data_IF_013781809959
#
_entry.id   IF_013781809959
#
_cell.length_a   1.000
_cell.length_b   1.000
_cell.length_c   1.000
_cell.angle_alpha   90.00
_cell.angle_beta   90.00
_cell.angle_gamma   90.00
#
_symmetry.space_group_name_H-M   'P 1'
#
loop_
_entity.id
_entity.type
_entity.pdbx_description
1 polymer ?
#
# COMPACT_ATOMS: atom_id res chain seq x y z
N UNK A 1 0.23 -3.49 -2.18
CA UNK A 1 1.04 -2.64 -2.36
C UNK A 1 1.52 -2.31 -3.69
N UNK A 2 1.66 -1.44 -4.52
CA UNK A 2 2.14 -1.99 -5.94
C UNK A 2 3.44 -0.65 -5.40
N UNK A 3 4.21 -1.25 -6.61
CA UNK A 3 5.46 -0.03 -7.19
C UNK A 3 5.06 1.19 -7.76
N UNK A 4 6.11 2.14 -7.37
CA UNK A 4 4.96 3.01 -8.05
C UNK A 4 5.96 3.79 -8.98
N UNK A 5 7.20 3.34 -9.44
CA UNK A 5 8.63 4.21 -10.79
C UNK A 5 7.92 3.24 -11.83
N UNK A 6 7.89 1.54 -11.97
CA UNK A 6 8.00 1.06 -12.94
C UNK A 6 6.74 0.50 -13.42
N UNK A 7 5.74 0.54 -12.42
CA UNK A 7 4.06 0.39 -12.77
C UNK A 7 3.45 1.74 -13.48
N UNK A 8 2.75 0.98 -14.29
CA UNK A 8 2.22 1.61 -15.23
C UNK A 8 0.57 1.61 -14.29
N UNK A 9 -0.19 3.06 -15.22
CA UNK A 9 -1.16 3.23 -14.59
C UNK A 9 -2.43 2.25 -14.33
N UNK A 10 -2.51 1.80 -15.58
CA UNK A 10 -3.72 0.99 -16.17
C UNK A 10 -3.24 -0.04 -14.89
N UNK A 11 -2.04 -0.76 -14.75
CA UNK A 11 -1.99 -2.10 -13.86
C UNK A 11 -2.36 -1.45 -12.11
N UNK A 12 -1.86 -0.62 -11.96
CA UNK A 12 -2.34 0.36 -10.37
C UNK A 12 -3.67 0.28 -10.39
N UNK A 13 -4.27 0.99 -11.31
CA UNK A 13 -6.17 0.97 -11.65
C UNK A 13 -6.93 -0.64 -11.15
N UNK A 14 -6.02 -1.53 -12.06
CA UNK A 14 -6.70 -2.71 -12.14
C UNK A 14 -6.68 -3.42 -11.14
N UNK A 15 -5.06 -3.78 -10.27
CA UNK A 15 -5.38 -4.08 -8.59
C UNK A 15 -6.20 -3.55 -8.05
N UNK A 16 -6.13 -1.48 -7.85
CA UNK A 16 -7.09 -1.17 -6.91
C UNK A 16 -8.48 -1.42 -7.59
N UNK A 17 -9.08 -1.73 -8.28
CA UNK A 17 -10.30 -2.52 -8.48
C UNK A 17 -10.56 -3.84 -7.87
N UNK A 18 -9.58 -4.56 -8.02
CA UNK A 18 -9.86 -6.02 -7.97
C UNK A 18 -10.06 -6.00 -6.62
N UNK A 19 -9.04 -5.97 -5.72
CA UNK A 19 -8.73 -5.68 -4.17
C UNK A 19 -9.79 -4.59 -3.67
N UNK A 20 -10.59 -3.92 -4.38
CA UNK A 20 -11.55 -2.78 -3.46
C UNK A 20 -12.84 -3.66 -3.92
N UNK A 21 -13.30 -4.51 -5.02
CA UNK A 21 -14.56 -4.84 -5.19
C UNK A 21 -14.11 -6.64 -4.25
N UNK A 22 -13.24 -6.77 -4.25
CA UNK A 22 -13.25 -7.88 -3.24
C UNK A 22 -13.46 -7.81 -1.34
N UNK A 23 -13.26 -6.68 -1.30
CA UNK A 23 -13.17 -6.25 0.18
C UNK A 23 -14.79 -5.69 0.40
N UNK A 24 -15.32 -4.93 -0.91
CA UNK A 24 -16.63 -4.66 -0.60
C UNK A 24 -17.64 -5.79 -1.19
N UNK A 25 -17.70 -6.51 -1.42
CA UNK A 25 -18.02 -8.32 -1.66
C UNK A 25 -18.34 -9.41 -0.38
N UNK A 26 -17.17 -9.19 0.21
CA UNK A 26 -16.45 -10.08 1.65
C UNK A 26 -16.59 -9.80 2.37
N UNK A 27 -16.54 -8.50 2.74
CA UNK A 27 -16.36 -7.84 4.07
C UNK A 27 -17.55 -6.65 4.30
N UNK A 28 -18.49 -7.30 4.38
CA UNK A 28 -19.66 -6.08 4.55
C UNK A 28 -19.80 -4.72 3.58
N UNK A 29 -19.45 -4.51 2.78
CA UNK A 29 -18.92 -3.30 1.77
C UNK A 29 -18.34 -2.22 2.05
N UNK A 30 -17.17 -2.69 3.23
CA UNK A 30 -15.78 -1.89 3.39
C UNK A 30 -15.48 -1.09 2.20
N UNK A 31 -15.14 -0.17 2.11
CA UNK A 31 -14.74 0.73 1.21
C UNK A 31 -13.79 1.92 2.06
N UNK A 32 -12.03 1.38 1.65
CA UNK A 32 -11.31 2.40 2.58
C UNK A 32 -11.38 3.58 2.37
N UNK A 33 -10.80 4.57 3.05
CA UNK A 33 -10.90 5.83 2.62
C UNK A 33 -9.40 6.85 2.63
N UNK A 34 -8.43 5.45 3.08
CA UNK A 34 -6.82 6.03 3.72
C UNK A 34 -6.13 5.26 2.91
N UNK A 35 -4.85 5.58 1.74
CA UNK A 35 -3.85 5.02 1.08
C UNK A 35 -2.96 4.79 2.67
N UNK A 36 -2.02 3.13 2.34
CA UNK A 36 -1.22 2.66 3.10
C UNK A 36 0.10 2.15 1.96
N UNK A 37 1.21 3.04 1.89
CA UNK A 37 2.18 2.83 1.15
C UNK A 37 3.84 3.23 1.92
N UNK A 38 4.18 2.08 2.60
CA UNK A 38 5.73 2.47 3.54
C UNK A 38 6.72 1.63 2.73
N UNK A 39 6.24 0.71 1.69
CA UNK A 39 7.42 -0.08 1.03
C UNK A 39 7.96 0.29 -0.64
N UNK A 40 7.06 1.05 -1.29
CA UNK A 40 7.33 1.46 -2.52
C UNK A 40 8.95 2.28 -2.37
N UNK A 41 9.63 2.06 -2.95
CA UNK A 41 11.29 2.40 -3.29
C UNK A 41 11.28 4.18 -3.99
N UNK A 42 10.57 5.38 -3.45
CA UNK A 42 10.16 6.70 -3.57
C UNK A 42 8.50 6.73 -3.87
N UNK A 43 8.11 7.49 -4.45
CA UNK A 43 6.86 7.66 -4.36
C UNK A 43 6.09 8.77 -5.65
N UNK A 44 5.19 8.56 -6.14
CA UNK A 44 4.53 9.32 -7.92
C UNK A 44 3.29 10.04 -7.00
N UNK A 45 3.26 11.17 -7.61
CA UNK A 45 2.32 11.80 -7.54
C UNK A 45 0.85 11.15 -8.56
N UNK A 46 1.02 10.42 -9.06
CA UNK A 46 0.10 9.50 -9.83
C UNK A 46 -0.59 8.47 -8.90
N UNK A 47 -0.06 7.66 -7.73
CA UNK A 47 -0.71 7.16 -6.60
C UNK A 47 -1.26 8.11 -5.91
N UNK A 48 -1.28 9.28 -5.69
CA UNK A 48 -2.23 10.70 -5.32
C UNK A 48 -3.78 10.74 -5.59
N UNK A 49 -2.99 10.49 -7.60
CA UNK A 49 -4.24 11.48 -8.14
C UNK A 49 -5.06 10.54 -7.93
N UNK A 50 -4.76 9.29 -8.50
CA UNK A 50 -5.27 7.61 -8.64
C UNK A 50 -6.30 7.33 -7.02
N UNK A 51 -6.03 7.81 -6.22
CA UNK A 51 -6.49 7.32 -4.63
C UNK A 51 -7.39 8.52 -4.87
N UNK A 52 -7.26 9.83 -5.07
CA UNK A 52 -7.91 11.06 -4.63
C UNK A 52 -9.62 10.48 -5.53
N UNK A 53 -9.25 10.00 -7.33
CA UNK A 53 -10.25 9.63 -7.96
C UNK A 53 -11.51 8.52 -7.99
N UNK A 54 -10.19 7.47 -6.77
CA UNK A 54 -11.08 6.43 -6.60
C UNK A 54 -11.76 6.90 -5.02
N UNK A 55 -11.91 7.96 -4.26
CA UNK A 55 -12.69 8.24 -3.36
C UNK A 55 -11.99 8.35 -1.99
N UNK A 56 -10.48 8.43 -2.05
CA UNK A 56 -10.06 8.53 -0.83
C UNK A 56 -9.42 10.15 -0.14
N UNK A 57 -9.37 10.34 0.87
CA UNK A 57 -8.98 11.38 1.42
C UNK A 57 -7.81 11.87 1.85
N UNK A 58 -7.19 10.56 2.08
CA UNK A 58 -6.14 10.79 2.90
C UNK A 58 -5.14 9.50 1.83
N UNK A 59 -3.62 9.60 2.28
CA UNK A 59 -2.87 8.83 2.37
C UNK A 59 -1.87 9.02 3.24
N UNK A 60 -0.70 7.98 3.19
CA UNK A 60 0.45 7.87 4.06
C UNK A 60 1.70 7.35 3.13
N UNK A 61 2.89 8.40 3.05
CA UNK A 61 3.95 7.62 2.40
C UNK A 61 5.05 7.13 3.35
N UNK A 62 6.07 6.70 3.19
CA UNK A 62 7.56 6.21 3.88
C UNK A 62 8.78 6.72 3.33
N UNK A 63 9.01 5.68 2.33
CA UNK A 63 10.56 5.60 1.03
C UNK A 63 10.32 6.87 0.69
N UNK A 64 10.99 8.25 1.57
CA UNK A 64 11.67 9.53 0.82
C UNK A 64 12.49 9.58 0.69
N UNK A 65 13.45 10.21 0.54
CA UNK A 65 15.14 10.40 0.37
C UNK A 65 15.22 11.39 1.59
N UNK A 66 16.56 10.81 2.33
CA UNK A 66 16.54 11.15 4.00
C UNK A 66 16.38 12.74 4.09
N UNK A 67 17.22 13.23 3.09
CA UNK A 67 17.51 14.65 3.21
C UNK A 67 16.20 15.24 3.22
N UNK A 68 15.23 14.93 2.37
CA UNK A 68 13.92 15.54 2.04
C UNK A 68 12.91 15.27 3.61
N UNK A 69 12.97 14.28 4.49
CA UNK A 69 12.48 14.34 5.25
C UNK A 69 12.82 14.95 6.29
N UNK A 70 14.38 15.27 6.03
CA UNK A 70 14.80 16.35 7.12
C UNK A 70 14.13 17.74 6.78
N UNK A 71 14.20 18.28 6.01
CA UNK A 71 13.91 19.16 5.23
C UNK A 71 12.40 19.22 5.41
N UNK A 72 11.71 18.87 5.29
CA UNK A 72 10.06 18.54 5.54
C UNK A 72 9.48 18.41 7.47
N UNK A 73 10.65 17.62 8.10
CA UNK A 73 10.33 17.65 9.60
C UNK A 73 10.64 19.27 10.19
N UNK A 74 11.77 20.05 9.39
CA UNK A 74 12.33 21.20 10.23
C UNK A 74 11.48 21.92 9.86
N UNK A 75 10.75 21.86 8.51
CA UNK A 75 9.29 23.06 8.57
C UNK A 75 8.01 22.73 9.16
N UNK A 76 7.83 21.37 9.47
CA UNK A 76 6.36 20.72 10.01
C UNK A 76 5.86 20.43 8.80
N UNK A 77 6.30 20.16 7.88
CA UNK A 77 5.42 20.12 6.22
C UNK A 77 5.42 18.64 5.89
N UNK A 78 5.84 18.14 7.14
CA UNK A 78 5.33 15.84 6.69
C UNK A 78 3.92 15.68 6.07
N UNK A 79 3.20 16.52 6.98
CA UNK A 79 1.40 16.57 6.59
C UNK A 79 1.52 17.68 5.77
N UNK A 80 0.67 17.34 4.40
CA UNK A 80 0.55 18.61 3.32
C UNK A 80 -0.50 18.05 2.02
N UNK A 81 -1.08 18.85 1.46
CA UNK A 81 -2.02 18.20 0.57
C UNK A 81 -0.93 18.36 -0.98
N UNK A 82 -1.18 16.86 -1.00
CA UNK A 82 -0.55 16.41 -2.25
C UNK A 82 -1.28 17.01 -3.63
N UNK A 83 -1.11 17.67 -4.85
CA UNK A 83 -1.51 18.05 -5.92
C UNK A 83 -0.76 18.05 -6.46
N UNK A 84 -1.21 17.87 -8.07
CA UNK A 84 -0.93 17.26 -9.14
C UNK A 84 -0.13 18.71 -9.88
N UNK A 85 0.72 18.45 -10.58
CA UNK A 85 1.16 19.62 -11.22
C UNK A 85 0.90 20.68 -12.10
N UNK A 86 -0.03 19.89 -12.73
CA UNK A 86 -0.44 20.92 -14.10
C UNK A 86 -2.00 21.03 -13.23
N UNK A 87 -2.48 20.96 -12.00
CA UNK A 87 -3.84 21.38 -11.13
C UNK A 87 -3.41 23.01 -10.37
N UNK A 88 -4.66 23.85 -11.15
CA UNK A 88 -4.10 25.74 -10.61
C UNK A 88 -5.54 25.61 -9.74
N UNK A 89 -6.11 24.42 -9.40
CA UNK A 89 -6.93 24.82 -7.82
C UNK A 89 -6.97 23.54 -7.24
N UNK A 90 -7.85 23.15 -6.37
CA UNK A 90 -7.39 21.89 -5.47
C UNK A 90 -8.46 20.91 -5.75
N UNK A 91 -8.70 20.37 -6.99
CA UNK A 91 -9.64 19.35 -7.57
C UNK A 91 -8.76 18.12 -7.00
N UNK A 92 -7.17 18.10 -7.37
CA UNK A 92 -6.39 16.86 -7.17
C UNK A 92 -5.85 16.81 -5.55
N UNK A 93 -6.36 17.58 -4.96
CA UNK A 93 -5.33 17.53 -3.46
C UNK A 93 -5.83 16.79 -2.84
N UNK A 94 -5.10 15.24 -2.11
CA UNK A 94 -5.13 14.08 -1.32
C UNK A 94 -4.21 14.67 -0.14
N UNK A 95 -4.90 14.75 1.22
CA UNK A 95 -4.20 14.77 2.48
C UNK A 95 -3.28 14.06 2.81
N UNK A 96 -1.59 13.83 2.42
CA UNK A 96 -0.85 13.02 2.19
C UNK A 96 0.13 13.28 3.99
N UNK A 97 0.19 12.22 4.68
CA UNK A 97 1.36 12.13 5.43
C UNK A 97 2.47 11.34 5.26
N UNK A 98 3.67 11.98 5.64
CA UNK A 98 4.91 11.37 5.23
C UNK A 98 6.03 11.06 6.21
N UNK A 99 5.57 9.99 7.00
CA UNK A 99 6.28 9.24 7.91
C UNK A 99 7.89 9.81 8.14
N UNK A 100 8.21 10.29 9.49
CA UNK A 100 9.81 11.21 9.50
C UNK A 100 10.82 10.30 9.38
N UNK A 101 10.73 8.79 9.59
CA UNK A 101 11.62 8.34 9.78
C UNK A 101 12.81 7.13 9.21
N UNK A 102 13.99 6.88 8.84
CA UNK A 102 14.82 6.08 8.33
C UNK A 102 13.66 4.90 7.84
N UNK A 103 13.02 3.86 8.67
CA UNK A 103 11.92 2.51 8.48
C UNK A 103 10.78 2.91 9.30
N UNK A 104 9.98 1.43 8.71
CA UNK A 104 8.39 2.02 9.34
C UNK A 104 8.31 0.51 10.22
N UNK A 105 9.41 -0.18 10.78
CA UNK A 105 9.94 -0.81 11.63
C UNK A 105 9.41 -0.20 13.00
N UNK A 106 9.74 -0.86 14.17
CA UNK A 106 9.02 -0.41 15.76
C UNK A 106 10.41 0.12 15.76
N UNK A 107 11.48 0.41 15.58
CA UNK A 107 12.58 1.11 16.02
C UNK A 107 12.53 2.41 15.51
N UNK A 108 11.76 2.25 14.24
CA UNK A 108 12.23 3.98 13.72
C UNK A 108 10.51 4.87 13.48
N UNK A 109 9.96 4.10 14.43
CA UNK A 109 8.08 4.45 14.51
C UNK A 109 7.82 4.90 15.24
N UNK A 110 8.35 4.84 16.76
CA UNK A 110 7.98 5.24 18.40
C UNK A 110 8.45 6.99 18.62
N UNK A 111 9.26 7.22 17.58
CA UNK A 111 10.39 8.33 17.90
C UNK A 111 11.50 8.57 17.45
N UNK A 112 12.76 9.57 17.70
CA UNK A 112 13.83 9.88 16.81
C UNK A 112 15.48 8.75 17.22
N UNK A 113 14.79 8.09 18.56
CA UNK A 113 15.64 7.46 18.91
C UNK A 113 15.67 5.63 18.73
N UNK A 114 16.45 5.34 17.48
CA UNK A 114 16.00 3.80 17.80
C UNK A 114 16.36 2.97 18.48
N UNK A 115 17.47 3.27 19.73
CA UNK A 115 17.77 2.74 20.52
C UNK A 115 17.26 2.46 21.45
N UNK A 116 16.08 3.50 22.02
CA UNK A 116 14.80 3.38 22.86
C UNK A 116 13.83 2.80 22.62
N UNK A 117 13.45 3.54 20.86
CA UNK A 117 12.12 2.55 20.66
C UNK A 117 12.28 0.42 20.18
N UNK A 118 13.56 0.11 19.95
CA UNK A 118 13.24 -1.16 19.92
C UNK A 118 13.52 -1.53 21.49
N UNK A 119 13.47 -0.91 22.81
CA UNK A 119 13.11 -1.76 23.84
C UNK A 119 11.61 -2.01 24.01
N UNK A 120 10.83 -0.90 22.83
CA UNK A 120 9.26 -1.27 23.10
C UNK A 120 8.68 -1.96 21.68
N UNK A 121 9.56 -3.20 21.54
CA UNK A 121 9.11 -4.20 20.17
C UNK A 121 9.20 -5.35 21.03
N UNK A 122 8.82 -5.73 22.07
CA UNK A 122 7.99 -6.61 22.65
C UNK A 122 8.59 -8.09 22.05
N UNK A 123 8.48 -8.09 20.66
CA UNK A 123 8.87 -9.59 19.90
C UNK A 123 10.56 -9.88 20.16
N UNK A 124 11.04 -8.58 20.79
CA UNK A 124 12.55 -8.56 20.56
C UNK A 124 13.14 -9.08 22.19
N UNK A 125 12.43 -10.20 22.64
CA UNK A 125 12.85 -10.17 24.04
C UNK A 125 13.76 -11.24 23.91
N UNK A 126 14.83 -11.13 25.04
CA UNK A 126 16.20 -12.08 24.68
C UNK A 126 15.70 -13.60 25.24
N UNK A 127 16.66 -14.11 24.30
CA UNK A 127 16.18 -15.67 23.76
C UNK A 127 15.05 -15.56 22.52
N UNK A 128 14.77 -15.13 22.23
CA UNK A 128 14.44 -14.76 20.58
C UNK A 128 15.17 -14.65 19.51
N UNK A 129 15.00 -14.97 18.28
CA UNK A 129 15.05 -14.68 17.07
C UNK A 129 15.95 -13.75 17.03
N UNK A 130 15.59 -12.29 16.80
CA UNK A 130 15.54 -11.41 17.28
C UNK A 130 15.54 -10.22 18.07
N UNK A 131 16.80 -9.47 18.11
CA UNK A 131 17.19 -8.56 19.09
C UNK A 131 17.23 -7.23 18.60
N UNK A 132 18.06 -6.23 19.70
CA UNK A 132 17.49 -5.20 19.48
C UNK A 132 19.34 -5.06 18.77
N UNK A 133 19.70 -4.16 17.93
CA UNK A 133 20.70 -4.45 17.68
C UNK A 133 21.99 -3.09 18.01
N UNK A 134 21.21 -2.16 19.09
CA UNK A 134 21.46 -1.06 19.64
C UNK A 134 21.93 -1.28 21.55
N UNK A 135 21.87 -3.02 21.52
CA UNK A 135 22.50 -3.76 22.60
C UNK A 135 22.13 -3.15 24.07
N UNK A 136 20.41 -2.90 23.87
CA UNK A 136 20.03 -2.86 24.97
C UNK A 136 18.66 -3.61 24.53
N UNK A 137 17.95 -4.41 25.15
CA UNK A 137 17.01 -5.58 24.96
C UNK A 137 15.64 -4.75 25.32
N UNK A 138 14.37 -4.74 24.98
CA UNK A 138 13.17 -4.57 25.02
C UNK A 138 12.98 -5.94 26.93
N UNK A 139 12.30 -4.75 27.76
CA UNK A 139 11.74 -5.50 29.05
C UNK A 139 10.81 -5.70 29.30
N UNK A 140 10.24 -6.72 29.81
CA UNK A 140 8.44 -7.04 30.08
C UNK A 140 7.69 -5.61 31.39
N UNK A 141 6.89 -5.34 30.85
CA UNK A 141 6.21 -4.14 31.76
C UNK A 141 5.78 -4.47 32.67
N UNK A 142 5.99 -4.24 34.54
CA UNK A 142 5.79 -4.65 35.24
C UNK A 142 5.51 -3.40 36.34
N UNK A 143 4.50 -3.41 37.12
CA UNK A 143 4.42 -2.61 38.13
C UNK A 143 5.35 -2.00 38.82
N UNK A 144 6.26 -2.42 38.80
CA UNK A 144 7.85 -1.90 39.53
C UNK A 144 8.18 -1.18 38.46
N UNK A 145 8.58 -1.22 36.85
CA UNK A 145 9.16 -0.16 35.93
C UNK A 145 8.31 0.78 35.05
N UNK A 146 6.94 0.21 34.88
CA UNK A 146 5.89 0.94 34.07
C UNK A 146 6.00 2.64 34.08
N UNK A 147 6.23 3.09 35.66
CA UNK A 147 6.07 4.69 35.05
C UNK A 147 7.79 4.98 34.28
N UNK A 148 8.76 4.51 34.67
CA UNK A 148 9.84 4.92 33.96
C UNK A 148 9.84 4.53 32.65
N UNK A 149 9.41 3.43 32.26
CA UNK A 149 8.70 3.09 30.34
C UNK A 149 7.98 3.65 29.74
N UNK A 150 6.91 4.05 30.84
CA UNK A 150 5.69 4.77 30.22
C UNK A 150 6.74 5.96 30.14
N UNK A 151 7.10 7.34 30.87
CA UNK A 151 7.78 8.19 30.51
C UNK A 151 8.78 8.19 29.13
N UNK A 152 9.34 7.13 29.41
CA UNK A 152 10.69 7.09 27.96
C UNK A 152 9.94 7.05 26.84
N UNK A 153 8.79 6.11 26.59
CA UNK A 153 8.31 6.00 25.55
C UNK A 153 7.42 6.99 25.18
N UNK A 154 6.65 7.93 25.90
CA UNK A 154 6.30 9.03 25.70
C UNK A 154 6.94 10.43 25.45
N UNK A 155 7.98 10.58 25.96
CA UNK A 155 9.42 10.89 25.57
C UNK A 155 9.48 11.07 24.62
N UNK A 156 9.95 10.27 23.71
CA UNK A 156 10.15 9.13 22.19
C UNK A 156 8.95 9.61 21.66
N UNK A 157 7.68 9.48 21.60
CA UNK A 157 6.49 10.37 21.00
C UNK A 157 6.36 11.71 21.17
N UNK A 158 6.52 12.58 22.28
CA UNK A 158 6.91 13.77 22.23
C UNK A 158 8.19 14.39 21.15
N UNK A 159 9.26 14.01 21.45
CA UNK A 159 10.13 14.12 20.45
C UNK A 159 9.75 14.14 18.84
N UNK A 160 8.61 12.67 18.65
CA UNK A 160 8.14 12.78 17.34
C UNK A 160 7.01 13.53 17.05
N UNK A 161 6.21 14.36 18.06
CA UNK A 161 5.47 15.24 17.49
C UNK A 161 5.67 16.82 17.23
N UNK A 162 6.50 17.02 17.87
CA UNK A 162 7.47 18.51 17.57
C UNK A 162 7.71 18.42 16.15
N UNK A 163 7.69 17.54 15.02
CA UNK A 163 7.54 17.00 13.80
C UNK A 163 6.80 17.75 13.15
N UNK A 164 5.55 17.84 13.65
CA UNK A 164 3.80 17.63 13.25
C UNK A 164 3.30 18.87 13.41
N UNK A 165 2.43 19.54 12.81
CA UNK A 165 1.61 20.75 13.18
C UNK A 165 0.32 20.35 14.31
N UNK A 166 -0.20 19.23 14.36
CA UNK A 166 -1.00 19.08 15.29
C UNK A 166 -0.45 18.61 16.63
N UNK A 167 -1.32 17.88 17.61
CA UNK A 167 -1.16 17.36 18.90
C UNK A 167 -1.19 15.60 18.98
N UNK A 168 -2.22 15.54 17.03
CA UNK A 168 -2.25 13.37 17.13
C UNK A 168 -0.75 13.68 16.52
N UNK A 169 -0.59 12.00 17.42
CA UNK A 169 0.68 11.75 16.71
C UNK A 169 0.75 10.20 16.40
N UNK A 170 0.57 9.87 15.15
CA UNK A 170 0.63 8.32 14.91
C UNK A 170 1.71 7.49 14.95
N UNK A 171 1.85 6.37 15.56
CA UNK A 171 2.81 5.69 15.76
C UNK A 171 2.69 4.16 15.72
N UNK A 172 3.40 3.69 14.17
CA UNK A 172 2.97 2.14 13.57
C UNK A 172 3.85 1.46 14.42
N UNK A 173 2.75 0.11 14.76
CA UNK A 173 3.46 -0.64 15.83
C UNK A 173 3.52 -2.24 14.43
N UNK A 174 4.43 -2.32 13.88
CA UNK A 174 4.60 -3.83 13.06
C UNK A 174 6.07 -3.34 12.55
N UNK A 175 6.17 -4.30 11.40
CA UNK A 175 7.42 -4.83 10.38
C UNK A 175 7.48 -5.83 9.61
N UNK A 176 7.83 -6.12 8.86
CA UNK A 176 7.86 -7.69 7.95
C UNK A 176 7.42 -9.06 8.35
N UNK A 177 6.18 -8.98 8.15
CA UNK A 177 5.72 -10.67 8.34
C UNK A 177 5.18 -10.56 10.52
N UNK A 178 4.84 -9.31 10.73
CA UNK A 178 4.80 -9.20 11.97
C UNK A 178 3.25 -9.96 12.67
N UNK A 179 2.82 -9.59 13.66
CA UNK A 179 1.62 -10.37 14.35
C UNK A 179 1.33 -12.34 14.13
N UNK A 180 2.47 -13.23 13.77
CA UNK A 180 2.04 -14.64 12.75
C UNK A 180 1.91 -15.07 13.99
N UNK A 181 2.14 -15.23 15.33
CA UNK A 181 2.86 -16.03 16.46
C UNK A 181 1.22 -15.36 17.78
N UNK A 182 0.64 -16.09 18.38
CA UNK A 182 -0.25 -15.76 19.32
C UNK A 182 0.55 -15.42 20.60
N UNK A 183 1.39 -15.65 20.99
CA UNK A 183 2.67 -14.96 21.81
C UNK A 183 3.31 -13.94 21.77
N UNK A 184 3.41 -13.66 20.32
CA UNK A 184 3.60 -12.64 19.51
C UNK A 184 2.78 -11.33 20.03
N UNK A 185 1.12 -11.32 19.77
CA UNK A 185 0.18 -10.71 19.67
C UNK A 185 0.28 -10.43 21.60
N UNK A 186 0.56 -11.02 22.38
CA UNK A 186 0.17 -11.80 23.84
C UNK A 186 1.16 -10.32 24.66
N UNK A 187 2.58 -10.63 23.73
CA UNK A 187 3.59 -9.81 24.31
C UNK A 187 3.36 -8.38 23.55
N UNK A 188 3.05 -8.07 22.62
CA UNK A 188 2.70 -6.41 22.03
C UNK A 188 1.43 -6.09 22.75
N UNK A 189 0.20 -6.69 22.63
CA UNK A 189 -0.57 -6.35 22.95
C UNK A 189 -0.58 -5.72 25.04
N UNK A 190 -0.22 -6.87 25.46
CA UNK A 190 -0.08 -6.79 27.02
C UNK A 190 0.68 -5.33 27.84
N UNK A 191 1.78 -5.56 27.09
CA UNK A 191 2.62 -4.70 27.23
C UNK A 191 2.57 -2.95 27.27
N UNK A 192 2.22 -3.09 26.09
CA UNK A 192 1.53 -1.51 25.66
C UNK A 192 0.22 -1.23 26.71
N UNK A 193 -0.76 -2.17 26.82
CA UNK A 193 -1.63 -2.18 27.19
C UNK A 193 -1.39 -1.16 28.92
N UNK A 194 -0.58 -1.71 29.65
CA UNK A 194 0.18 -1.35 30.79
C UNK A 194 0.73 -0.49 30.69
N UNK A 195 1.24 0.15 29.65
CA UNK A 195 1.83 1.56 29.19
C UNK A 195 1.24 2.56 29.31
N UNK A 196 -0.04 2.28 28.82
CA UNK A 196 -1.16 3.14 27.96
C UNK A 196 -2.35 3.49 29.18
N UNK A 197 -2.59 2.67 30.28
CA UNK A 197 -3.12 2.49 31.41
C UNK A 197 -2.85 3.27 32.39
N UNK A 198 -1.57 3.86 32.59
CA UNK A 198 -0.80 4.50 32.72
C UNK A 198 -0.42 5.72 32.61
N UNK A 199 -0.21 5.48 31.26
CA UNK A 199 0.05 6.77 30.87
C UNK A 199 -1.55 8.07 31.03
N UNK A 200 -2.73 7.10 30.50
CA UNK A 200 -3.79 7.52 30.74
C UNK A 200 -4.22 8.25 32.16
N UNK A 201 -4.25 7.14 33.31
CA UNK A 201 -4.05 7.32 34.57
C UNK A 201 -3.53 8.55 35.28
N UNK A 202 -2.61 8.99 34.61
CA UNK A 202 -1.53 10.13 35.18
C UNK A 202 -1.79 11.60 34.39
N UNK A 203 -2.64 12.97 35.19
CA UNK A 203 -3.46 13.52 34.53
C UNK A 203 -1.84 15.09 33.99
N UNK A 204 -1.40 14.23 35.21
CA UNK A 204 0.29 15.59 34.48
C UNK A 204 0.68 15.63 33.30
N UNK A 205 0.61 14.34 33.10
CA UNK A 205 1.22 13.75 31.53
C UNK A 205 0.67 14.27 30.38
N UNK A 206 -0.42 14.52 30.38
CA UNK A 206 -1.24 15.61 29.49
C UNK A 206 -1.60 14.72 28.35
N UNK A 207 -1.68 13.10 28.37
CA UNK A 207 -1.39 12.54 27.28
C UNK A 207 -2.97 11.96 27.43
N UNK A 208 -3.15 11.60 25.62
CA UNK A 208 -4.48 10.41 25.34
C UNK A 208 -3.62 9.48 24.94
N UNK A 209 -3.70 8.22 24.88
CA UNK A 209 -3.11 7.13 24.45
C UNK A 209 -4.00 6.16 23.96
N UNK A 210 -4.46 5.25 22.86
CA UNK A 210 -4.60 4.42 23.02
C UNK A 210 -4.44 3.31 21.18
N UNK A 211 -4.57 2.17 21.37
CA UNK A 211 -4.32 1.47 20.14
C UNK A 211 -5.23 2.20 19.46
N UNK A 212 -5.42 2.47 17.72
CA UNK A 212 -5.47 2.88 16.89
C UNK A 212 -5.71 2.17 15.32
N UNK A 213 -6.69 2.95 14.55
CA UNK A 213 -6.54 2.55 13.09
C UNK A 213 -6.17 3.95 12.48
N UNK A 214 -5.86 3.58 11.28
CA UNK A 214 -4.92 4.80 10.34
C UNK A 214 -6.19 5.68 10.11
N UNK A 215 -7.55 5.25 10.10
CA UNK A 215 -8.94 6.15 9.76
C UNK A 215 -9.13 6.74 11.74
N UNK A 216 -8.62 6.44 11.88
CA UNK A 216 -8.97 7.02 13.94
C UNK A 216 -7.36 8.11 13.94
N UNK A 217 -6.68 7.86 13.37
CA UNK A 217 -5.48 9.00 12.98
C UNK A 217 -5.73 10.11 12.04
N UNK A 218 -6.39 9.60 11.08
CA UNK A 218 -6.52 10.75 10.22
C UNK A 218 -7.85 11.96 10.57
N UNK A 219 -9.15 11.07 10.90
CA UNK A 219 -10.13 12.12 11.40
C UNK A 219 -9.98 12.46 12.46
N UNK A 220 -9.02 12.26 13.99
CA UNK A 220 -8.16 12.98 14.58
C UNK A 220 -7.80 14.15 13.85
N UNK A 221 -7.24 14.32 13.10
CA UNK A 221 -6.39 15.39 11.96
C UNK A 221 -7.12 16.07 11.69
N UNK A 222 -8.51 15.82 10.76
CA UNK A 222 -9.17 16.38 10.28
C UNK A 222 -9.97 17.40 11.18
N UNK A 223 -10.10 17.03 12.66
CA UNK A 223 -10.82 17.43 13.44
C UNK A 223 -10.19 18.74 13.91
N UNK A 224 -8.98 18.50 14.15
CA UNK A 224 -8.09 19.87 14.50
C UNK A 224 -7.75 20.43 13.19
N UNK A 225 -7.71 20.44 12.08
CA UNK A 225 -8.03 21.24 11.07
C UNK A 225 -8.98 22.17 10.84
N UNK A 226 -10.13 21.47 11.20
CA UNK A 226 -11.58 22.18 10.71
C UNK A 226 -11.90 22.85 11.76
N UNK A 227 -10.91 22.93 12.94
CA UNK A 227 -11.07 23.42 13.89
C UNK A 227 -10.09 24.75 14.14
N UNK A 228 -8.94 24.28 13.44
CA UNK A 228 -7.82 26.12 13.03
C UNK A 228 -8.27 26.56 11.81
N UNK A 229 -9.23 25.85 10.44
CA UNK A 229 -9.89 27.04 9.90
C UNK A 229 -11.01 27.66 10.62
N UNK A 230 -11.98 27.42 11.34
CA UNK A 230 -12.57 28.50 11.97
C UNK A 230 -12.01 29.86 12.18
N UNK A 231 -11.01 29.45 13.17
CA UNK A 231 -9.69 30.38 13.00
C UNK A 231 -9.45 31.10 12.16
N UNK A 232 -9.41 30.81 10.93
CA UNK A 232 -8.63 31.64 9.85
C UNK A 232 -6.87 31.05 9.09
N UNK A 233 -6.84 29.90 9.64
CA UNK A 233 -5.29 29.51 10.08
C UNK A 233 -5.51 28.14 9.31
N UNK A 234 -5.25 28.33 7.81
CA UNK A 234 -4.15 27.22 6.99
C UNK A 234 -3.10 26.10 7.79
N UNK A 235 -3.35 24.93 8.19
CA UNK A 235 -2.92 24.09 9.09
C UNK A 235 -1.71 23.70 8.18
N UNK A 236 -2.00 23.28 6.75
CA UNK A 236 -1.10 22.47 5.75
C UNK A 236 -0.86 23.13 4.78
N UNK A 237 0.58 22.79 4.30
CA UNK A 237 1.36 23.66 3.30
C UNK A 237 0.24 22.54 1.69
N UNK A 238 0.40 23.38 0.73
CA UNK A 238 0.27 22.21 -1.05
C UNK A 238 1.65 22.19 -1.33
N UNK A 239 2.05 20.80 -1.45
CA UNK A 239 3.02 20.35 -2.54
C UNK A 239 2.84 19.49 -3.50
N UNK A 240 3.51 19.74 -4.58
CA UNK A 240 3.57 19.08 -6.07
C UNK A 240 4.86 18.41 -6.51
N UNK A 241 4.88 17.70 -6.93
CA UNK A 241 6.18 16.85 -7.49
C UNK A 241 5.76 15.41 -7.28
N UNK A 242 7.28 14.80 -7.72
CA UNK A 242 7.42 13.26 -6.43
C UNK A 242 8.64 13.17 -5.41
N UNK A 243 8.43 12.14 -5.19
CA UNK A 243 9.63 11.52 -4.46
C UNK A 243 10.73 10.69 -4.95
N UNK A 244 11.04 11.04 -5.86
CA UNK A 244 12.28 10.12 -6.70
C UNK A 244 13.34 10.83 -7.05
N UNK A 245 14.55 10.59 -6.42
CA UNK A 245 14.84 9.14 -6.66
C UNK A 245 15.28 8.98 -5.13
N UNK A 246 14.71 7.63 -4.91
CA UNK A 246 14.98 7.28 -3.29
C UNK A 246 16.16 6.79 -2.67
N UNK A 247 16.99 7.50 -1.39
CA UNK A 247 17.60 7.41 -1.12
C UNK A 247 17.82 7.37 0.97
N UNK A 248 18.00 6.15 1.06
CA UNK A 248 17.89 6.00 2.39
C UNK A 248 19.05 6.19 3.23
N UNK A 249 20.27 6.28 2.90
CA UNK A 249 21.14 7.16 3.70
C UNK A 249 22.24 7.58 2.30
N UNK A 250 23.65 8.28 2.54
CA UNK A 250 24.31 8.34 1.69
C UNK A 250 24.38 8.56 0.82
N UNK A 251 24.52 8.30 -0.07
CA UNK A 251 24.71 8.00 -1.91
C UNK A 251 24.42 6.56 -2.23
N UNK A 252 23.56 5.90 -1.59
CA UNK A 252 22.72 4.80 -2.18
C UNK A 252 21.46 5.58 -2.77
N UNK A 253 21.90 5.62 -4.13
CA UNK A 253 20.07 5.68 -4.71
C UNK A 253 20.16 4.89 -5.42
N UNK A 254 17.93 4.16 -5.12
CA UNK A 254 18.20 3.63 -5.61
C UNK A 254 17.22 3.57 -6.84
N UNK A 255 17.99 3.54 -7.72
CA UNK A 255 17.73 3.68 -9.17
C UNK A 255 17.68 2.34 -9.90
N UNK A 256 18.63 1.48 -9.35
CA UNK A 256 19.07 0.07 -10.06
C UNK A 256 17.30 -0.86 -10.74
N UNK A 257 16.87 -0.38 -9.73
CA UNK A 257 15.54 -1.07 -10.06
C UNK A 257 14.79 -0.61 -10.81
N UNK A 258 14.56 0.55 -11.22
CA UNK A 258 13.95 0.81 -12.58
C UNK A 258 14.63 0.31 -13.80
N UNK A 259 15.46 -0.90 -13.96
CA UNK A 259 15.94 -1.66 -15.23
C UNK A 259 16.15 -2.75 -14.59
N UNK A 260 16.17 -3.64 -13.56
CA UNK A 260 16.77 -4.82 -12.75
C UNK A 260 15.64 -5.69 -13.80
N UNK A 261 15.54 -6.61 -13.66
CA UNK A 261 14.86 -7.85 -14.86
C UNK A 261 14.01 -7.50 -15.88
N UNK A 262 14.90 -6.73 -16.89
CA UNK A 262 13.84 -5.96 -18.07
C UNK A 262 13.19 -6.65 -18.81
N UNK A 263 13.11 -8.30 -18.75
CA UNK A 263 12.63 -8.93 -19.45
C UNK A 263 11.03 -9.24 -18.85
N UNK A 264 10.90 -9.22 -17.71
CA UNK A 264 9.46 -9.09 -17.06
C UNK A 264 9.06 -7.96 -17.06
N UNK A 265 9.33 -6.65 -16.72
CA UNK A 265 9.28 -5.43 -16.88
C UNK A 265 8.33 -5.26 -18.22
N UNK A 266 9.03 -5.70 -19.41
CA UNK A 266 8.58 -5.83 -20.69
C UNK A 266 7.46 -6.49 -20.78
N UNK A 267 7.45 -8.15 -20.32
CA UNK A 267 6.16 -9.12 -20.06
C UNK A 267 5.20 -8.25 -19.29
N UNK A 268 5.00 -7.63 -18.76
CA UNK A 268 4.17 -7.16 -18.08
C UNK A 268 3.38 -5.77 -18.78
N UNK A 269 3.97 -5.04 -19.69
CA UNK A 269 3.85 -4.34 -20.63
C UNK A 269 2.76 -5.34 -21.64
N UNK A 270 3.16 -6.30 -22.14
CA UNK A 270 2.20 -7.01 -22.98
C UNK A 270 1.48 -7.63 -22.54
N UNK A 271 1.54 -8.09 -21.21
CA UNK A 271 0.39 -8.48 -20.36
C UNK A 271 -1.03 -7.60 -20.14
N UNK A 272 -0.65 -6.00 -19.96
CA UNK A 272 -1.76 -5.44 -19.72
C UNK A 272 -2.46 -5.02 -21.47
N UNK A 273 -1.41 -5.22 -22.30
CA UNK A 273 -1.89 -4.71 -23.47
C UNK A 273 -3.16 -6.35 -23.91
N UNK A 274 -2.94 -6.75 -23.31
CA UNK A 274 -3.25 -8.43 -24.06
C UNK A 274 -4.72 -8.40 -22.81
N UNK A 275 -4.64 -8.31 -21.51
CA UNK A 275 -5.88 -8.21 -20.61
C UNK A 275 -6.83 -6.90 -21.42
N UNK A 276 -6.32 -5.65 -21.39
CA UNK A 276 -6.89 -4.87 -22.14
C UNK A 276 -7.92 -5.47 -23.45
N UNK A 277 -7.45 -5.93 -24.68
CA UNK A 277 -7.79 -6.40 -25.77
C UNK A 277 -8.77 -7.51 -25.43
N UNK A 278 -8.53 -8.36 -24.11
CA UNK A 278 -9.25 -9.70 -24.02
C UNK A 278 -11.00 -8.74 -23.42
N UNK A 279 -10.59 -8.30 -22.34
CA UNK A 279 -12.06 -7.85 -21.97
C UNK A 279 -12.75 -6.82 -22.42
N UNK A 280 -12.07 -6.19 -23.58
CA UNK A 280 -12.86 -5.41 -24.27
C UNK A 280 -13.72 -6.39 -25.47
N UNK A 281 -13.29 -7.44 -25.88
CA UNK A 281 -13.32 -8.64 -26.87
C UNK A 281 -14.49 -9.38 -26.14
N UNK A 282 -14.28 -9.55 -24.71
CA UNK A 282 -14.78 -10.68 -24.30
C UNK A 282 -16.07 -9.82 -23.61
N UNK A 283 -16.25 -8.85 -23.37
CA UNK A 283 -17.54 -7.96 -23.38
C UNK A 283 -18.36 -8.08 -24.37
N UNK A 284 -18.05 -7.38 -25.66
CA UNK A 284 -18.45 -7.78 -26.54
C UNK A 284 -19.24 -8.93 -27.47
N UNK A 285 -18.32 -10.39 -26.82
CA UNK A 285 -18.33 -11.43 -27.52
C UNK A 285 -19.65 -12.19 -26.83
N UNK A 286 -19.49 -11.33 -25.56
CA UNK A 286 -20.59 -11.97 -23.98
C UNK A 286 -22.13 -11.48 -24.52
N UNK A 287 -22.28 -9.96 -24.51
CA UNK A 287 -23.62 -9.77 -25.45
C UNK A 287 -24.05 -10.45 -26.48
N UNK A 288 -23.69 -10.63 -27.45
CA UNK A 288 -23.80 -11.72 -28.74
C UNK A 288 -24.05 -12.90 -27.97
N UNK A 289 -23.34 -13.59 -27.20
CA UNK A 289 -23.42 -14.90 -26.69
C UNK A 289 -24.90 -14.76 -25.98
N UNK A 290 -25.19 -13.91 -25.10
CA UNK A 290 -26.67 -13.48 -24.37
C UNK A 290 -27.99 -13.50 -25.57
N UNK A 291 -27.48 -13.07 -26.56
CA UNK A 291 -28.82 -12.25 -27.79
C UNK A 291 -29.24 -13.83 -28.38
N UNK A 292 -27.64 -14.37 -28.64
CA UNK A 292 -28.17 -15.52 -29.41
C UNK A 292 -28.31 -17.02 -28.97
N UNK A 293 -28.45 -16.82 -27.27
CA UNK A 293 -28.28 -18.22 -26.40
C UNK A 293 -27.23 -19.21 -26.54
N UNK A 294 -25.89 -18.79 -26.68
CA UNK A 294 -24.57 -19.53 -27.39
C UNK A 294 -24.28 -20.07 -26.11
N UNK A 295 -24.51 -21.16 -25.23
CA UNK A 295 -24.37 -21.84 -24.60
C UNK A 295 -22.80 -22.44 -24.64
N UNK A 296 -22.53 -22.59 -24.98
CA UNK A 296 -21.05 -22.88 -24.84
C UNK A 296 -20.20 -21.80 -24.69
N UNK A 297 -20.45 -20.57 -25.30
CA UNK A 297 -19.41 -19.55 -24.91
C UNK A 297 -19.85 -18.92 -23.69
N UNK A 298 -21.17 -19.15 -23.18
CA UNK A 298 -21.73 -18.63 -21.83
C UNK A 298 -21.45 -19.19 -20.79
N UNK A 299 -21.27 -20.89 -20.70
CA UNK A 299 -20.69 -21.82 -19.76
C UNK A 299 -19.35 -21.83 -19.72
N UNK A 300 -18.22 -20.94 -20.53
CA UNK A 300 -16.79 -21.36 -20.59
C UNK A 300 -16.00 -21.06 -19.46
N UNK A 301 -14.64 -21.01 -19.42
CA UNK A 301 -14.46 -20.57 -18.09
C UNK A 301 -13.54 -19.49 -18.72
N UNK A 302 -13.62 -19.06 -19.55
CA UNK A 302 -13.15 -17.76 -19.64
C UNK A 302 -12.96 -16.23 -18.83
N UNK A 303 -14.29 -16.56 -18.72
CA UNK A 303 -14.24 -14.97 -17.43
C UNK A 303 -13.26 -15.54 -16.22
N UNK A 304 -13.03 -16.68 -15.51
CA UNK A 304 -12.67 -17.04 -14.47
C UNK A 304 -10.83 -16.97 -14.90
N UNK A 305 -10.60 -17.20 -15.84
CA UNK A 305 -9.72 -17.02 -16.57
C UNK A 305 -8.84 -15.75 -17.02
N UNK A 306 -9.61 -14.73 -17.32
CA UNK A 306 -9.70 -13.56 -17.43
C UNK A 306 -9.31 -12.94 -15.98
N UNK A 307 -10.39 -13.18 -15.71
CA UNK A 307 -10.23 -12.92 -13.64
C UNK A 307 -8.86 -13.05 -12.93
N UNK A 308 -8.25 -14.75 -13.59
CA UNK A 308 -7.14 -14.85 -13.12
C UNK A 308 -5.86 -14.07 -13.23
N UNK A 309 -5.87 -13.88 -14.80
CA UNK A 309 -4.80 -12.89 -15.77
C UNK A 309 -4.67 -11.85 -14.77
N UNK A 310 -6.17 -11.35 -14.61
CA UNK A 310 -5.94 -9.45 -13.60
C UNK A 310 -5.19 -9.63 -12.13
N UNK A 311 -5.88 -10.31 -11.63
CA UNK A 311 -5.39 -11.13 -10.22
C UNK A 311 -3.57 -11.41 -10.35
N UNK A 312 -3.03 -12.02 -11.46
CA UNK A 312 -1.45 -12.07 -11.50
C UNK A 312 -1.02 -11.09 -11.99
N UNK A 313 -1.76 -10.06 -12.70
CA UNK A 313 -1.10 -8.95 -13.56
C UNK A 313 -1.10 -7.48 -11.93
N UNK A 314 -2.16 -7.83 -11.54
CA UNK A 314 -1.93 -6.64 -10.29
C UNK A 314 -1.08 -7.44 -9.07
N UNK A 315 -0.59 -8.90 -8.81
CA UNK A 315 0.34 -9.20 -7.77
C UNK A 315 1.29 -8.82 -8.58
N UNK A 316 1.65 -8.85 -10.08
CA UNK A 316 3.10 -8.56 -10.49
C UNK A 316 3.51 -7.00 -10.25
N UNK A 317 2.11 -6.00 -9.72
CA UNK A 317 2.36 -4.94 -9.30
C UNK A 317 3.44 -4.45 -7.93
N UNK A 318 3.53 -5.81 -7.27
CA UNK A 318 3.91 -5.59 -5.86
C UNK A 318 5.39 -4.80 -6.53
N UNK A 319 5.88 -4.27 -5.17
CA UNK A 319 6.86 -3.71 -5.14
C UNK A 319 8.33 -4.47 -5.01
N UNK A 320 8.15 -5.94 -4.91
CA UNK A 320 9.16 -6.35 -5.18
C UNK A 320 9.07 -7.72 -6.50
N UNK A 321 7.76 -7.28 -7.40
CA UNK A 321 7.76 -8.09 -8.67
C UNK A 321 8.65 -7.44 -9.59
N UNK A 322 7.51 -6.32 -10.06
CA UNK A 322 7.75 -5.33 -11.69
C UNK A 322 9.39 -4.45 -11.20
N UNK A 323 9.34 -4.42 -10.01
CA UNK A 323 10.70 -4.15 -9.60
C UNK A 323 11.87 -4.62 -9.82
N UNK A 324 12.17 -6.23 -9.79
CA UNK A 324 12.59 -7.18 -10.04
C UNK A 324 13.82 -7.24 -8.89
N UNK A 325 13.35 -6.88 -7.76
CA UNK A 325 14.37 -6.80 -6.44
C UNK A 325 13.75 -8.18 -5.46
N UNK A 326 12.91 -9.16 -6.17
CA UNK A 326 12.35 -10.54 -5.29
C UNK A 326 13.31 -11.13 -5.85
N UNK A 327 13.71 -12.94 -4.87
CA UNK A 327 14.84 -13.70 -5.37
C UNK A 327 14.61 -14.88 -6.27
N UNK A 328 15.40 -15.11 -7.19
CA UNK A 328 15.41 -15.86 -8.55
C UNK A 328 14.59 -16.49 -8.63
N UNK A 329 14.02 -17.86 -7.51
CA UNK A 329 12.89 -18.48 -7.49
C UNK A 329 11.53 -18.03 -7.49
N UNK A 330 11.50 -16.72 -6.75
CA UNK A 330 10.49 -15.79 -6.52
C UNK A 330 10.17 -15.23 -8.31
N UNK A 331 10.94 -14.70 -8.81
CA UNK A 331 11.09 -14.06 -10.10
C UNK A 331 10.52 -15.50 -10.95
N UNK A 332 10.68 -16.75 -10.95
CA UNK A 332 10.80 -18.08 -11.82
C UNK A 332 8.72 -17.59 -11.70
N UNK A 333 8.13 -17.92 -10.45
CA UNK A 333 7.03 -17.85 -10.18
C UNK A 333 6.24 -16.87 -10.94
N UNK A 334 6.48 -15.55 -10.57
CA UNK A 334 5.94 -14.39 -11.12
C UNK A 334 6.20 -14.84 -12.52
N UNK A 335 7.28 -15.16 -13.24
CA UNK A 335 7.30 -15.41 -14.80
C UNK A 335 5.97 -16.21 -15.47
N UNK A 336 5.86 -17.68 -14.42
CA UNK A 336 4.93 -18.58 -15.24
C UNK A 336 3.38 -18.11 -14.75
N UNK A 337 3.58 -17.52 -13.78
CA UNK A 337 2.09 -16.76 -13.87
C UNK A 337 1.55 -15.88 -14.67
N UNK A 338 2.51 -14.92 -14.83
CA UNK A 338 2.35 -14.04 -16.56
C UNK A 338 2.46 -14.63 -17.39
N UNK A 339 3.00 -15.75 -17.76
CA UNK A 339 3.18 -16.71 -19.11
C UNK A 339 1.51 -17.24 -19.71
N UNK A 340 1.66 -17.97 -18.27
CA UNK A 340 0.13 -18.96 -17.82
C UNK A 340 -1.23 -18.17 -18.40
N UNK A 341 -1.26 -16.58 -17.60
CA UNK A 341 -2.31 -15.83 -18.11
C UNK A 341 -1.82 -15.02 -19.57
N UNK A 342 -0.98 -15.35 -19.91
CA UNK A 342 -0.65 -14.18 -21.64
C UNK A 342 -1.26 -15.71 -22.63
N UNK A 343 -1.24 -17.05 -22.31
CA UNK A 343 -1.81 -17.95 -22.85
C UNK A 343 -2.98 -17.67 -22.75
N UNK A 344 -3.64 -18.04 -21.72
CA UNK A 344 -5.24 -18.17 -21.26
C UNK A 344 -5.70 -16.64 -22.33
N UNK A 345 -5.65 -15.53 -22.32
CA UNK A 345 -5.60 -14.31 -22.91
C UNK A 345 -5.75 -14.14 -24.09
N UNK A 346 -4.61 -14.86 -24.82
CA UNK A 346 -4.87 -15.27 -26.17
C UNK A 346 -5.87 -16.31 -26.71
N UNK A 347 -6.35 -17.45 -25.81
CA UNK A 347 -7.25 -18.38 -26.29
C UNK A 347 -8.74 -17.03 -25.96
N UNK A 348 -8.46 -16.64 -24.97
CA UNK A 348 -9.75 -15.53 -24.77
C UNK A 348 -10.33 -14.87 -25.86
N UNK A 349 -9.35 -14.02 -26.24
CA UNK A 349 -9.42 -12.83 -27.18
C UNK A 349 -9.40 -13.78 -28.97
N UNK A 350 -9.10 -15.03 -29.15
CA UNK A 350 -9.64 -16.06 -29.88
C UNK A 350 -10.79 -16.49 -29.85
N UNK A 351 -11.95 -17.19 -29.08
CA UNK A 351 -12.59 -17.65 -28.87
C UNK A 351 -13.96 -16.22 -29.07
N UNK A 352 -13.58 -14.92 -28.33
CA UNK A 352 -14.89 -13.79 -28.55
C UNK A 352 -14.13 -13.13 -29.99
N UNK A 353 -13.15 -13.33 -30.38
CA UNK A 353 -12.71 -12.80 -32.25
C UNK A 353 -13.82 -13.81 -32.99
N UNK A 354 -13.53 -15.15 -32.77
CA UNK A 354 -14.40 -16.17 -33.61
C UNK A 354 -15.89 -15.65 -33.59
N UNK A 355 -16.42 -15.64 -32.32
CA UNK A 355 -17.81 -15.72 -32.01
C UNK A 355 -18.35 -14.29 -32.73
N UNK A 356 -17.55 -13.48 -32.70
CA UNK A 356 -17.36 -11.80 -33.23
C UNK A 356 -17.64 -11.51 -34.51
N UNK A 357 -17.27 -12.73 -35.26
CA UNK A 357 -16.91 -12.33 -36.62
C UNK A 357 -17.42 -13.46 -37.74
N UNK A 358 -18.47 -14.40 -37.21
CA UNK A 358 -19.24 -15.41 -37.36
C UNK A 358 -20.54 -14.36 -37.75
N UNK A 359 -21.07 -15.11 -39.60
CA UNK A 359 -22.24 -14.06 -40.00
C UNK A 359 -23.21 -14.86 -38.93
N UNK A 360 -23.58 -16.35 -38.94
CA UNK A 360 -23.98 -16.87 -37.85
C UNK A 360 -23.78 -16.78 -36.59
N UNK A 361 -24.21 -16.38 -35.71
CA UNK A 361 -23.69 -16.48 -34.28
C UNK A 361 -23.91 -18.22 -33.81
N UNK A 362 -25.02 -19.17 -34.00
CA UNK A 362 -25.18 -19.79 -33.54
C UNK A 362 -24.43 -21.04 -34.23
N UNK A 363 -23.81 -20.41 -35.54
CA UNK A 363 -22.38 -21.68 -35.62
C UNK A 363 -21.35 -21.91 -34.59
N UNK A 364 -20.89 -20.54 -33.66
CA UNK A 364 -20.18 -20.57 -32.92
C UNK A 364 -19.91 -22.20 -32.31
N UNK A 365 -20.59 -22.60 -31.76
CA UNK A 365 -20.60 -24.67 -30.87
C UNK A 365 -20.05 -25.52 -32.05
N UNK A 366 -20.30 -25.13 -33.11
CA UNK A 366 -19.31 -26.09 -34.54
C UNK A 366 -18.01 -25.90 -34.36
N UNK A 367 -17.63 -24.70 -33.86
CA UNK A 367 -16.45 -24.20 -34.43
C UNK A 367 -15.39 -24.39 -32.84
N UNK A 368 -16.08 -24.24 -32.01
CA UNK A 368 -15.91 -24.12 -30.53
C UNK A 368 -15.24 -24.73 -29.77
N UNK A 369 -15.16 -26.45 -30.52
CA UNK A 369 -14.21 -27.51 -30.97
C UNK A 369 -13.33 -27.69 -31.64
N UNK A 370 -12.64 -27.12 -31.81
CA UNK A 370 -11.89 -27.52 -33.03
C UNK A 370 -10.65 -26.69 -32.60
N UNK A 371 -9.25 -27.38 -32.28
CA UNK A 371 -8.16 -27.16 -31.77
C UNK A 371 -7.30 -26.24 -32.42
N UNK A 372 -8.09 -25.16 -33.12
CA UNK A 372 -7.09 -24.02 -34.11
C UNK A 372 -7.12 -23.22 -32.87
N UNK A 373 -8.02 -22.74 -32.07
CA UNK A 373 -7.92 -22.05 -31.03
C UNK A 373 -6.98 -22.17 -29.28
N UNK A 374 -6.50 -23.72 -29.76
CA UNK A 374 -5.69 -24.43 -28.53
C UNK A 374 -4.50 -24.08 -28.51
#
# INVERSE_FOLDING_TARGET
MPDEAAAHYFAIIDQLIEGHQWLEKNLGGVKPRSGWAIDPFGHSPTMAYLLKRAGFSHMLIQRVHYAVKKHFALHKTLEFFWRQNWDLGSGTDIFCHMMPFYSYDIPHTCGPDPKICCQFDFKRFPGGRFGCPWGVPPETITHQNVQNRAEMLLDQYRKKSKLFRTKVVLAPLGDDFRYCERTEWDHQFKNYQMLFDYMNSQPNLNVKIQFGTLSDYFDAVDKEDTESRENSQLLFPVVSGDFFTYADRDDHYWSGYFTSRPFYKRLDRILESHIRAAEILYHFALKQAQKYDIGAFLSSSHYTALTEARRNLGLFQHHDAITGTAKDWVVVDYGIRLFHSLLSLKKIIGHAALLLILKDKRSYDLFSSDTLLD
#
